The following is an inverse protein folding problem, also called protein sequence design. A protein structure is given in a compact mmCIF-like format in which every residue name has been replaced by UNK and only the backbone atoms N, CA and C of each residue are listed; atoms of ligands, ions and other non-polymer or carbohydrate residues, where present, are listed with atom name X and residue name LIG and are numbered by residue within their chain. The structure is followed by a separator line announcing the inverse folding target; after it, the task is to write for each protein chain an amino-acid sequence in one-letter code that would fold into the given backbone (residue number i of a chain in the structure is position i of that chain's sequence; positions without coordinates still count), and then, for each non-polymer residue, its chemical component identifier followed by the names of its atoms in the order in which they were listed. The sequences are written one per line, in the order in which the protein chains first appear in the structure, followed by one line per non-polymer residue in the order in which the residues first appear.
data_IF_285338862572
#
_entry.id   IF_285338862572
#
_cell.length_a   1.000
_cell.length_b   1.000
_cell.length_c   1.000
_cell.angle_alpha   90.00
_cell.angle_beta   90.00
_cell.angle_gamma   90.00
#
_symmetry.space_group_name_H-M   'P 1'
#
loop_
_entity.id
_entity.type
_entity.pdbx_description
1 polymer ?
#
# COMPACT_ATOMS: atom_id res chain seq x y z
N UNK A 1 30.73 5.39 0.22
CA UNK A 1 29.94 5.48 -0.61
C UNK A 1 28.84 4.61 -0.67
N UNK A 2 27.86 3.95 -0.01
CA UNK A 2 26.60 5.65 0.35
C UNK A 2 25.93 4.64 1.66
N UNK A 3 25.43 6.13 2.59
CA UNK A 3 24.80 5.55 3.57
C UNK A 3 23.39 5.31 3.10
N UNK A 4 22.83 4.54 2.76
CA UNK A 4 21.37 3.73 2.12
C UNK A 4 20.72 3.92 3.18
N UNK A 5 20.14 4.74 3.88
CA UNK A 5 19.15 4.13 4.72
C UNK A 5 18.10 2.77 4.29
N UNK A 6 18.47 2.18 5.54
CA UNK A 6 17.59 0.68 5.23
C UNK A 6 16.44 0.55 4.77
N UNK A 7 15.53 2.13 4.99
CA UNK A 7 13.87 2.28 4.98
C UNK A 7 13.79 2.31 3.54
N UNK A 8 12.29 2.12 3.36
CA UNK A 8 11.95 2.87 1.39
C UNK A 8 12.10 3.94 1.19
N UNK A 9 11.67 4.40 0.12
CA UNK A 9 11.69 6.01 -0.08
C UNK A 9 10.35 6.23 -0.24
N UNK A 10 10.12 7.41 0.10
CA UNK A 10 8.50 7.50 -0.02
C UNK A 10 7.88 7.35 -1.15
N UNK A 11 8.59 7.66 -2.21
CA UNK A 11 8.20 7.10 -3.57
C UNK A 11 7.69 5.30 -3.41
N UNK A 12 8.62 4.73 -2.93
CA UNK A 12 8.27 3.15 -2.79
C UNK A 12 7.00 3.19 -1.85
N UNK A 13 6.86 3.47 -0.85
CA UNK A 13 5.77 3.85 -0.08
C UNK A 13 4.55 4.08 -0.31
N UNK A 14 4.58 5.46 -1.12
CA UNK A 14 3.37 5.31 -2.25
C UNK A 14 2.93 4.31 -3.53
N UNK A 15 3.79 3.62 -3.94
CA UNK A 15 3.58 2.62 -4.62
C UNK A 15 3.24 1.36 -3.93
N UNK A 16 3.97 1.39 -2.57
CA UNK A 16 3.03 0.17 -2.06
C UNK A 16 1.64 0.55 -1.36
N UNK A 17 1.31 2.08 -0.82
CA UNK A 17 0.20 2.37 -0.71
C UNK A 17 -1.17 2.18 -2.13
N UNK A 18 -0.91 2.76 -3.22
CA UNK A 18 -0.96 2.09 -4.26
C UNK A 18 -2.14 0.83 -4.26
N UNK A 19 -0.97 -0.01 -4.37
CA UNK A 19 -0.74 -1.75 -4.24
C UNK A 19 -1.73 -2.44 -3.62
N UNK A 20 -1.65 -1.68 -2.52
CA UNK A 20 -2.52 -2.22 -1.62
C UNK A 20 -4.04 -2.00 -1.90
N UNK A 21 -4.39 -0.78 -2.33
CA UNK A 21 -5.63 -0.31 -2.64
C UNK A 21 -5.91 -1.07 -3.65
N UNK A 22 -4.68 -0.98 -5.08
CA UNK A 22 -5.64 -2.17 -6.06
C UNK A 22 -5.93 -3.24 -5.23
N UNK A 23 -4.84 -3.86 -4.78
CA UNK A 23 -5.17 -5.47 -3.98
C UNK A 23 -6.55 -5.36 -3.36
N UNK A 24 -6.98 -4.69 -2.48
CA UNK A 24 -8.24 -4.77 -1.88
C UNK A 24 -9.54 -4.52 -2.94
N UNK A 25 -9.28 -3.84 -3.81
CA UNK A 25 -10.03 -3.63 -5.09
C UNK A 25 -10.11 -5.13 -5.86
N UNK A 26 -9.40 -6.15 -6.23
CA UNK A 26 -9.47 -7.23 -6.47
C UNK A 26 -9.37 -8.07 -5.56
N UNK A 27 -8.93 -8.02 -4.44
CA UNK A 27 -9.86 -8.91 -3.30
C UNK A 27 -10.93 -9.17 -3.19
N UNK A 28 -12.12 -7.64 -3.07
CA UNK A 28 -13.23 -7.85 -3.48
C UNK A 28 -13.92 -7.77 -4.19
N UNK A 29 -13.36 -8.24 -5.44
CA UNK A 29 -13.93 -8.90 -6.29
C UNK A 29 -14.85 -8.22 -7.10
N UNK A 30 -15.54 -9.11 -8.55
CA UNK A 30 -17.11 -7.96 -8.68
C UNK A 30 -17.68 -7.17 -7.70
N UNK A 31 -18.19 -7.39 -7.04
CA UNK A 31 -18.70 -6.73 -5.78
C UNK A 31 -18.12 -5.46 -5.51
N UNK A 32 -17.03 -5.28 -6.46
CA UNK A 32 -16.31 -3.31 -5.79
C UNK A 32 -16.68 -2.45 -7.62
N UNK A 33 -17.25 -3.21 -8.74
CA UNK A 33 -17.21 -3.14 -10.36
C UNK A 33 -18.76 -2.21 -10.67
N UNK A 34 -19.52 -2.15 -9.44
CA UNK A 34 -20.81 -0.77 -9.68
C UNK A 34 -20.44 0.33 -9.25
N UNK A 35 -20.24 0.75 -10.54
CA UNK A 35 -19.89 2.45 -10.67
C UNK A 35 -19.67 3.64 -9.39
N UNK A 36 -20.70 3.27 -9.10
CA UNK A 36 -21.27 3.75 -7.46
C UNK A 36 -20.05 3.32 -6.27
N UNK A 37 -20.06 1.67 -6.35
CA UNK A 37 -19.34 1.76 -5.34
C UNK A 37 -17.72 1.88 -5.66
N UNK A 38 -17.12 2.08 -6.17
CA UNK A 38 -15.78 2.76 -6.94
C UNK A 38 -15.88 4.20 -6.79
N UNK A 39 -16.97 4.66 -6.76
CA UNK A 39 -17.20 6.64 -6.75
C UNK A 39 -17.39 6.59 -5.61
N UNK A 40 -18.08 6.12 -4.44
CA UNK A 40 -17.80 5.76 -2.65
C UNK A 40 -16.58 5.64 -2.30
N UNK A 41 -15.82 4.85 -3.17
CA UNK A 41 -14.55 4.40 -2.35
C UNK A 41 -13.41 5.04 -2.57
N UNK A 42 -13.90 5.81 -3.88
CA UNK A 42 -12.73 6.89 -4.32
C UNK A 42 -12.99 7.81 -3.39
N UNK A 43 -14.43 8.45 -3.46
CA UNK A 43 -14.92 9.76 -2.55
C UNK A 43 -14.30 9.93 -0.93
N UNK A 44 -14.51 8.28 -0.38
CA UNK A 44 -14.04 8.22 0.75
C UNK A 44 -12.58 8.10 1.06
N UNK A 45 -11.91 7.33 -0.05
CA UNK A 45 -10.43 7.84 -0.12
C UNK A 45 -9.69 9.27 -0.05
N UNK A 46 -10.91 9.82 -1.34
CA UNK A 46 -10.33 11.61 -1.36
C UNK A 46 -10.73 12.06 -0.04
N UNK A 47 -11.91 12.04 0.81
CA UNK A 47 -12.33 12.76 1.84
C UNK A 47 -10.94 12.19 3.19
N UNK A 48 -10.56 11.17 3.07
CA UNK A 48 -9.60 11.12 4.65
C UNK A 48 -8.37 10.76 3.85
N UNK A 49 -7.70 11.25 2.49
CA UNK A 49 -6.27 10.87 2.05
C UNK A 49 -5.35 11.86 2.54
N UNK A 50 -5.46 12.88 2.50
CA UNK A 50 -4.12 13.70 2.90
C UNK A 50 -3.90 13.21 3.95
N UNK A 51 -4.70 13.55 5.23
CA UNK A 51 -4.08 13.08 6.63
C UNK A 51 -3.19 11.61 6.35
N UNK A 52 -4.53 10.33 6.50
CA UNK A 52 -3.78 8.85 5.92
C UNK A 52 -2.66 9.04 5.24
N UNK A 53 -2.64 9.31 4.25
CA UNK A 53 -1.75 9.48 2.95
C UNK A 53 -0.60 9.48 3.54
N UNK A 54 -0.23 10.54 4.43
CA UNK A 54 0.73 11.38 4.47
C UNK A 54 1.40 10.27 5.86
N UNK A 55 0.48 10.29 6.93
CA UNK A 55 0.59 9.42 8.19
C UNK A 55 1.20 8.37 7.73
N UNK A 56 0.78 7.20 6.44
CA UNK A 56 1.47 6.50 6.23
C UNK A 56 2.55 6.36 5.63
N UNK A 57 2.60 7.64 4.79
CA UNK A 57 4.59 7.58 4.27
C UNK A 57 4.86 7.91 4.98
N UNK A 58 4.75 8.75 6.19
CA UNK A 58 5.34 8.35 7.22
C UNK A 58 5.83 7.40 7.79
N UNK A 59 4.98 6.92 8.27
CA UNK A 59 4.93 5.30 9.13
C UNK A 59 5.56 4.24 8.27
N UNK A 60 5.54 4.33 6.94
CA UNK A 60 6.36 3.21 6.08
C UNK A 60 7.79 3.35 5.61
N UNK A 61 8.15 5.14 5.79
CA UNK A 61 9.50 5.33 5.70
C UNK A 61 10.18 5.15 6.72
N UNK A 62 9.08 5.17 7.87
CA UNK A 62 10.20 4.95 9.45
C UNK A 62 10.22 3.72 9.84
N UNK A 63 8.83 3.30 9.40
CA UNK A 63 9.12 1.62 10.40
C UNK A 63 8.67 0.62 9.58
N UNK A 64 8.83 0.64 8.44
CA UNK A 64 8.69 -0.63 7.31
C UNK A 64 9.68 -0.67 6.61
N UNK A 65 10.60 -2.06 6.82
CA UNK A 65 11.92 -2.78 6.49
C UNK A 65 11.29 -2.86 4.72
N UNK A 66 12.56 -1.65 3.81
CA UNK A 66 12.33 -2.07 2.91
C UNK A 66 12.46 -3.21 1.99
N UNK A 67 12.80 -4.33 2.63
CA UNK A 67 12.73 -5.89 1.77
C UNK A 67 10.93 -6.48 2.19
N UNK A 68 10.59 -5.82 3.39
CA UNK A 68 8.82 -5.87 2.77
C UNK A 68 8.14 -5.49 1.89
N UNK A 69 8.39 -3.84 2.07
CA UNK A 69 8.11 -3.09 0.91
C UNK A 69 8.22 -3.73 -0.76
N UNK A 70 9.36 -4.10 -0.67
CA UNK A 70 10.10 -4.82 -2.10
C UNK A 70 9.24 -5.89 -2.28
N UNK A 71 9.04 -7.01 -1.49
CA UNK A 71 7.75 -7.92 -1.22
C UNK A 71 6.83 -7.67 -1.71
N UNK A 72 6.08 -7.13 -1.01
CA UNK A 72 4.90 -6.16 -0.98
C UNK A 72 4.15 -5.33 -2.15
N UNK A 73 5.52 -5.10 -3.12
CA UNK A 73 4.74 -4.33 -4.38
C UNK A 73 5.26 -5.99 -5.44
N UNK A 74 5.76 -6.60 -5.12
CA UNK A 74 5.96 -8.02 -6.18
C UNK A 74 4.55 -8.92 -5.91
N UNK A 75 3.72 -8.94 -4.78
CA UNK A 75 2.80 -9.39 -3.87
C UNK A 75 1.54 -9.26 -5.17
N UNK A 76 0.99 -10.31 -5.89
CA UNK A 76 -0.44 -10.26 -6.70
C UNK A 76 -1.52 -10.21 -5.65
N UNK A 77 -1.72 -10.32 -4.14
CA UNK A 77 -2.29 -10.81 -3.58
C UNK A 77 -2.52 -10.32 -2.04
N UNK A 78 -3.54 -9.96 -1.24
CA UNK A 78 -3.60 -9.36 0.33
C UNK A 78 -2.51 -10.37 0.68
N UNK A 79 -3.03 -11.34 0.50
CA UNK A 79 -2.59 -12.91 1.35
C UNK A 79 -0.99 -13.07 0.90
N UNK A 80 -0.21 -12.53 -0.05
CA UNK A 80 1.01 -12.46 -0.47
C UNK A 80 1.51 -11.48 -0.09
N UNK A 81 1.10 -10.51 0.66
CA UNK A 81 1.42 -8.85 0.94
C UNK A 81 1.65 -9.57 2.73
N UNK A 82 0.89 -10.43 3.02
CA UNK A 82 0.64 -10.95 4.89
C UNK A 82 2.15 -11.88 4.87
N UNK A 83 2.33 -12.49 3.98
CA UNK A 83 3.59 -13.36 3.49
C UNK A 83 4.89 -12.49 3.43
N UNK A 84 5.12 -11.93 3.07
CA UNK A 84 6.01 -10.85 3.40
C UNK A 84 6.61 -10.54 4.88
N UNK A 85 5.98 -10.18 5.62
CA UNK A 85 5.58 -10.06 7.08
C UNK A 85 6.23 -11.15 7.72
N UNK A 86 5.70 -12.29 7.69
CA UNK A 86 6.08 -13.55 7.91
C UNK A 86 7.44 -13.95 7.96
N UNK A 87 8.08 -13.55 6.63
CA UNK A 87 9.39 -13.93 5.82
C UNK A 87 10.34 -13.30 7.09
N UNK A 88 10.18 -13.00 7.94
CA UNK A 88 11.34 -12.24 8.84
C UNK A 88 11.73 -13.41 9.90
#
# INVERSE_FOLDING_TARGET
MAGCSSGPSESDCERLRDKLVELEFVAMGAKALTTEARAELAKQKQETSEGVAARFKASCVDKTPKELVDCALGATSLAQVQQCDLQK
#
